data_IF_619402089256
#
_entry.id   IF_619402089256
#
_cell.length_a   1.000
_cell.length_b   1.000
_cell.length_c   1.000
_cell.angle_alpha   90.00
_cell.angle_beta   90.00
_cell.angle_gamma   90.00
#
_symmetry.space_group_name_H-M   'P 1'
#
loop_
_entity.id
_entity.type
_entity.pdbx_description
1 polymer ?
#
# COMPACT_ATOMS: atom_id res chain seq x y z
N UNK A 1 28.73 2.98 10.28
CA UNK A 1 27.81 2.88 11.38
C UNK A 1 27.03 4.29 11.39
N UNK A 2 25.84 3.97 10.97
CA UNK A 2 24.70 5.86 11.13
C UNK A 2 24.02 4.87 11.69
N UNK A 3 23.55 4.97 13.15
CA UNK A 3 22.94 4.53 14.22
C UNK A 3 21.67 5.41 14.76
N UNK A 4 21.16 6.53 13.53
CA UNK A 4 20.40 7.55 13.63
C UNK A 4 18.84 7.26 12.91
N UNK A 5 18.82 6.53 12.13
CA UNK A 5 17.26 6.71 11.23
C UNK A 5 15.79 5.69 11.58
N UNK A 6 16.35 4.95 12.81
CA UNK A 6 15.73 3.62 13.13
C UNK A 6 14.85 4.03 14.50
N UNK A 7 14.62 5.26 14.94
CA UNK A 7 13.64 5.86 16.20
C UNK A 7 12.40 6.09 15.48
N UNK A 8 12.11 6.70 14.38
CA UNK A 8 10.91 6.80 14.14
C UNK A 8 9.54 6.18 14.94
N UNK A 9 8.58 6.53 15.22
CA UNK A 9 7.50 5.88 15.73
C UNK A 9 7.06 5.30 14.49
N UNK A 10 7.23 3.62 14.88
CA UNK A 10 6.74 3.13 13.32
C UNK A 10 5.00 3.23 13.44
N UNK A 11 4.34 3.95 12.71
CA UNK A 11 3.12 4.28 12.79
C UNK A 11 2.72 2.83 13.21
N UNK A 12 1.45 2.74 14.35
CA UNK A 12 0.51 1.25 14.87
C UNK A 12 0.30 0.81 13.20
N UNK A 13 0.67 -0.42 12.96
CA UNK A 13 0.52 -1.15 12.19
C UNK A 13 -1.40 -1.44 12.37
N UNK A 14 -1.82 -0.41 11.61
CA UNK A 14 -3.87 -0.55 11.77
C UNK A 14 -3.66 -2.17 11.22
N UNK A 15 -3.37 -2.87 10.57
CA UNK A 15 -3.46 -4.32 9.96
C UNK A 15 -2.50 -4.84 9.75
N UNK A 16 -2.34 -6.20 9.85
CA UNK A 16 -1.71 -7.30 9.55
C UNK A 16 -2.19 -8.22 8.64
N UNK A 17 -1.58 -8.70 7.09
CA UNK A 17 -2.33 -9.44 6.20
C UNK A 17 -1.89 -10.65 6.76
N UNK A 18 -2.87 -11.48 6.60
CA UNK A 18 -3.08 -12.80 7.45
C UNK A 18 -3.42 -12.81 8.63
N UNK A 19 -3.57 -12.22 9.86
CA UNK A 19 -4.26 -12.08 11.21
C UNK A 19 -4.80 -13.29 10.95
N UNK A 20 -4.87 -13.72 12.12
CA UNK A 20 -5.97 -14.46 13.11
C UNK A 20 -7.16 -13.19 13.02
N UNK A 21 -8.22 -13.91 13.10
CA UNK A 21 -9.81 -12.74 12.96
C UNK A 21 -10.60 -13.74 13.80
N UNK A 22 -10.31 -14.30 14.30
CA UNK A 22 -11.48 -14.96 15.60
C UNK A 22 -11.87 -14.40 16.78
N UNK A 23 -10.93 -13.48 17.24
CA UNK A 23 -11.21 -11.99 18.23
C UNK A 23 -11.76 -11.00 17.80
N UNK A 24 -11.46 -10.88 16.36
CA UNK A 24 -12.18 -9.54 16.06
C UNK A 24 -13.62 -9.21 15.90
N UNK A 25 -14.58 -7.91 16.45
CA UNK A 25 -15.95 -7.75 15.75
C UNK A 25 -15.93 -7.12 14.41
N UNK A 26 -17.05 -7.47 14.55
CA UNK A 26 -17.63 -6.85 12.89
C UNK A 26 -17.20 -5.73 12.63
N UNK A 27 -17.11 -4.23 13.50
CA UNK A 27 -16.95 -3.23 12.83
C UNK A 27 -15.26 -3.19 13.07
N UNK A 28 -14.54 -3.92 13.80
CA UNK A 28 -13.24 -4.04 13.24
C UNK A 28 -12.72 -4.57 12.43
N UNK A 29 -13.62 -5.63 11.82
CA UNK A 29 -12.99 -6.27 10.13
C UNK A 29 -13.98 -5.25 9.41
N UNK A 30 -14.64 -4.39 9.66
CA UNK A 30 -15.22 -3.29 8.25
C UNK A 30 -14.20 -2.26 8.18
N UNK A 31 -13.72 -1.64 9.66
CA UNK A 31 -12.83 -0.41 9.44
C UNK A 31 -11.20 -1.19 8.88
N UNK A 32 -10.85 -2.45 9.11
CA UNK A 32 -9.47 -2.99 8.30
C UNK A 32 -9.86 -3.02 6.57
N UNK A 33 -10.66 -3.43 6.39
CA UNK A 33 -11.37 -3.47 4.59
C UNK A 33 -11.40 -1.91 3.97
N UNK A 34 -11.76 -1.27 5.11
CA UNK A 34 -11.92 0.02 4.31
C UNK A 34 -10.30 0.90 4.14
N UNK A 35 -9.57 0.60 5.02
CA UNK A 35 -8.18 0.96 5.59
C UNK A 35 -7.51 -0.30 4.13
N UNK A 36 -8.05 -1.30 3.99
CA UNK A 36 -7.57 -2.09 2.75
C UNK A 36 -7.75 -1.72 1.38
N UNK A 37 -8.66 -1.66 1.17
CA UNK A 37 -9.46 -1.11 -0.10
C UNK A 37 -8.63 0.57 -0.21
N UNK A 38 -8.56 1.37 0.59
CA UNK A 38 -8.36 2.77 0.27
C UNK A 38 -6.70 2.41 -0.20
N UNK A 39 -5.90 1.92 0.21
CA UNK A 39 -4.46 1.30 -0.03
C UNK A 39 -4.35 0.46 -1.55
N UNK A 40 -5.38 -0.05 -1.62
CA UNK A 40 -5.44 -1.07 -3.48
C UNK A 40 -5.44 0.83 -4.34
N UNK A 41 -6.48 0.90 -3.71
CA UNK A 41 -7.27 1.97 -5.03
C UNK A 41 -5.55 3.18 -4.89
N UNK A 42 -5.14 3.30 -4.19
CA UNK A 42 -3.79 3.88 -4.31
C UNK A 42 -2.53 3.30 -5.05
N UNK A 43 -2.42 2.20 -4.40
CA UNK A 43 -1.63 1.25 -5.47
C UNK A 43 -1.84 1.18 -6.95
N UNK A 44 -3.54 0.73 -7.06
CA UNK A 44 -3.82 0.82 -8.81
C UNK A 44 -3.20 2.00 -9.23
N UNK A 45 -3.97 3.57 -8.50
CA UNK A 45 -3.27 4.84 -9.42
C UNK A 45 -1.91 5.07 -9.36
N UNK A 46 -1.25 4.58 -9.03
CA UNK A 46 0.33 4.65 -8.97
C UNK A 46 1.10 3.66 -9.92
N UNK A 47 0.69 2.46 -10.38
CA UNK A 47 0.43 1.51 -10.71
C UNK A 47 0.17 2.02 -12.66
N UNK A 48 -1.37 2.62 -12.18
CA UNK A 48 -1.56 3.28 -13.76
C UNK A 48 -0.70 4.56 -14.43
N UNK A 49 -0.23 4.90 -13.39
CA UNK A 49 0.81 6.40 -13.65
C UNK A 49 2.57 5.53 -14.52
N UNK A 50 2.85 4.64 -13.42
CA UNK A 50 3.65 4.31 -13.99
C UNK A 50 3.54 3.25 -15.73
N UNK A 51 2.78 2.83 -15.48
CA UNK A 51 2.44 2.27 -16.78
C UNK A 51 2.08 2.61 -18.28
N UNK A 52 1.88 3.99 -17.87
CA UNK A 52 1.59 5.41 -18.87
C UNK A 52 3.08 6.06 -19.00
N UNK A 53 3.73 5.81 -18.23
CA UNK A 53 5.15 5.98 -18.24
C UNK A 53 6.11 5.52 -19.31
N UNK A 54 5.89 4.35 -18.90
CA UNK A 54 6.70 3.00 -19.46
C UNK A 54 5.99 2.82 -21.20
N UNK A 55 4.97 3.15 -21.89
CA UNK A 55 3.73 3.15 -22.83
C UNK A 55 4.81 4.18 -23.70
N UNK A 56 4.55 5.60 -22.50
CA UNK A 56 5.21 6.97 -23.68
C UNK A 56 7.04 6.42 -24.07
N UNK A 57 7.70 5.94 -22.63
CA UNK A 57 8.62 5.76 -23.17
C UNK A 57 8.77 4.49 -24.38
N UNK A 58 8.22 3.46 -24.25
CA UNK A 58 8.39 2.42 -25.41
C UNK A 58 7.93 3.01 -26.50
N UNK A 59 6.74 4.27 -27.01
CA UNK A 59 6.60 4.80 -28.26
C UNK A 59 7.64 5.42 -28.25
N UNK A 60 8.55 6.14 -27.95
CA UNK A 60 9.81 6.81 -28.22
C UNK A 60 10.88 6.23 -28.48
N UNK A 61 11.01 5.27 -27.99
CA UNK A 61 12.15 4.36 -28.42
C UNK A 61 12.63 3.41 -29.61
N UNK A 62 11.08 3.35 -30.34
CA UNK A 62 10.47 2.38 -31.54
C UNK A 62 10.85 3.29 -32.39
N UNK A 63 10.68 4.72 -32.66
CA UNK A 63 11.26 5.31 -33.84
C UNK A 63 12.48 5.47 -34.09
#
# INVERSE_FOLDING_TARGET
MSLLDDDRPQKPVAHEIGSDLSLLSVDELSNRIDILQTEITRLEEERKRKSAGRLAAENLFRS
#
